data_IF_997118288945
#
_entry.id   IF_997118288945
#
_cell.length_a   1.000
_cell.length_b   1.000
_cell.length_c   1.000
_cell.angle_alpha   90.00
_cell.angle_beta   90.00
_cell.angle_gamma   90.00
#
_symmetry.space_group_name_H-M   'P 1'
#
loop_
_entity.id
_entity.type
_entity.pdbx_description
1 polymer ?
#
# COMPACT_ATOMS: atom_id res chain seq x y z
N UNK A 1 -5.19 1.16 14.56
CA UNK A 1 -5.69 2.38 15.23
C UNK A 1 -7.07 1.87 16.28
N UNK A 2 -7.27 2.75 17.21
CA UNK A 2 -7.92 2.56 18.87
C UNK A 2 -9.54 2.83 18.06
N UNK A 3 -9.57 3.43 16.85
CA UNK A 3 -10.88 3.41 16.37
C UNK A 3 -11.51 2.06 15.85
N UNK A 4 -12.47 1.83 16.41
CA UNK A 4 -14.20 0.67 16.06
C UNK A 4 -15.15 1.50 14.79
N UNK A 5 -14.48 1.87 13.73
CA UNK A 5 -15.21 2.11 12.70
C UNK A 5 -15.83 0.90 11.71
N UNK A 6 -17.04 0.60 11.24
CA UNK A 6 -17.25 -0.27 10.05
C UNK A 6 -16.52 -0.34 8.87
N UNK A 7 -15.99 1.58 8.49
CA UNK A 7 -16.06 1.90 7.03
C UNK A 7 -16.90 1.51 5.98
N UNK A 8 -17.86 1.42 6.19
CA UNK A 8 -19.38 0.80 5.40
C UNK A 8 -18.95 2.02 4.14
N UNK A 9 -19.41 1.00 2.96
CA UNK A 9 -19.37 1.49 1.47
C UNK A 9 -20.65 1.92 1.22
N UNK A 10 -20.70 2.98 1.26
CA UNK A 10 -22.23 3.18 0.23
C UNK A 10 -22.26 3.53 -1.16
N UNK A 11 -22.44 3.18 -2.24
CA UNK A 11 -22.18 3.00 -3.29
C UNK A 11 -23.66 4.13 -3.82
N UNK A 12 -23.04 5.34 -4.58
CA UNK A 12 -24.34 6.18 -4.76
C UNK A 12 -24.61 5.99 -6.52
N UNK A 13 -23.50 5.42 -7.81
CA UNK A 13 -24.26 5.34 -8.37
C UNK A 13 -22.93 4.44 -9.10
N UNK A 14 -23.15 3.94 -10.75
CA UNK A 14 -22.14 2.64 -11.26
C UNK A 14 -22.60 1.35 -11.01
N UNK A 15 -23.14 1.33 -10.02
CA UNK A 15 -23.46 -0.33 -9.76
C UNK A 15 -25.18 -0.61 -9.41
N UNK A 16 -25.12 -1.49 -9.83
CA UNK A 16 -26.21 -2.49 -9.64
C UNK A 16 -26.31 -3.87 -9.69
N UNK A 17 -27.22 -4.14 -8.74
CA UNK A 17 -27.19 -5.61 -8.13
C UNK A 17 -25.96 -6.53 -7.88
N UNK A 18 -24.91 -5.53 -7.14
CA UNK A 18 -23.20 -5.86 -7.81
C UNK A 18 -22.06 -5.82 -8.62
N UNK A 19 -23.36 -5.44 -9.92
CA UNK A 19 -22.48 -5.47 -11.22
C UNK A 19 -22.51 -3.91 -11.81
N UNK A 20 -21.27 -3.63 -11.97
CA UNK A 20 -20.68 -2.57 -12.48
C UNK A 20 -21.33 -2.05 -14.01
N UNK A 21 -22.01 -1.03 -14.21
CA UNK A 21 -22.81 -0.60 -15.18
C UNK A 21 -22.92 0.30 -16.51
N UNK A 22 -21.03 0.16 -15.59
CA UNK A 22 -20.15 0.93 -16.99
C UNK A 22 -20.54 2.50 -16.76
N UNK A 23 -21.36 2.76 -16.25
CA UNK A 23 -21.31 4.51 -15.64
C UNK A 23 -20.45 4.51 -14.55
N UNK A 24 -20.04 6.03 -14.46
CA UNK A 24 -18.92 6.69 -13.19
C UNK A 24 -19.45 6.34 -11.69
N UNK A 25 -18.78 5.12 -10.97
CA UNK A 25 -18.93 4.61 -10.05
C UNK A 25 -18.33 5.59 -8.79
N UNK A 26 -19.86 6.24 -8.01
CA UNK A 26 -19.46 7.20 -6.98
C UNK A 26 -19.99 6.17 -5.77
N UNK A 27 -19.04 6.73 -4.64
CA UNK A 27 -19.41 5.86 -3.41
C UNK A 27 -18.74 7.06 -2.39
N UNK A 28 -19.05 6.75 -1.13
CA UNK A 28 -19.01 7.61 -0.18
C UNK A 28 -18.64 6.37 1.27
N UNK A 29 -17.84 6.91 2.04
CA UNK A 29 -17.49 6.08 3.72
C UNK A 29 -17.95 7.15 5.01
N UNK A 30 -19.16 7.24 5.35
CA UNK A 30 -19.24 8.05 6.48
C UNK A 30 -18.42 8.18 7.54
N UNK A 31 -17.82 8.81 8.28
CA UNK A 31 -17.07 8.91 9.38
C UNK A 31 -17.98 9.23 10.81
N UNK A 32 -18.07 7.92 11.48
CA UNK A 32 -19.49 7.67 12.28
C UNK A 32 -18.38 7.88 13.70
N UNK A 33 -17.13 8.13 13.99
CA UNK A 33 -16.33 7.90 15.13
C UNK A 33 -15.55 9.33 14.81
N UNK A 34 -16.15 10.60 14.62
CA UNK A 34 -15.19 11.97 14.84
C UNK A 34 -15.23 12.56 16.18
N UNK A 35 -14.14 12.60 16.78
CA UNK A 35 -13.52 13.79 17.92
C UNK A 35 -13.04 14.83 17.84
N UNK A 36 -13.67 15.42 16.99
CA UNK A 36 -13.00 16.94 16.43
C UNK A 36 -11.91 17.60 18.25
N UNK A 37 -12.68 17.75 19.03
CA UNK A 37 -11.79 18.11 20.57
C UNK A 37 -10.74 17.91 20.78
N UNK A 38 -10.17 16.49 20.46
CA UNK A 38 -9.56 15.51 20.57
C UNK A 38 -7.72 16.70 20.01
N UNK A 39 -8.42 17.52 19.19
CA UNK A 39 -7.27 18.16 18.43
C UNK A 39 -7.01 20.08 18.76
N UNK A 40 -7.90 20.12 19.64
CA UNK A 40 -7.98 21.75 20.00
C UNK A 40 -6.78 22.39 20.50
N UNK A 41 -5.69 21.49 21.03
CA UNK A 41 -4.56 21.76 21.30
C UNK A 41 -3.52 21.40 20.46
N UNK A 42 -3.73 20.97 19.44
CA UNK A 42 -2.96 21.37 17.97
C UNK A 42 -3.20 22.69 17.10
N UNK A 43 -4.39 23.08 17.47
CA UNK A 43 -4.30 24.28 17.11
C UNK A 43 -3.39 25.58 16.69
N UNK A 44 -2.40 25.78 17.79
CA UNK A 44 -1.24 26.61 17.51
C UNK A 44 -0.03 25.78 17.54
N UNK A 45 0.39 24.53 17.50
CA UNK A 45 1.37 23.57 17.72
C UNK A 45 1.55 22.88 16.33
N UNK A 46 2.46 22.88 16.06
CA UNK A 46 3.05 21.87 14.69
C UNK A 46 3.60 20.80 15.23
N UNK A 47 2.88 19.39 14.70
CA UNK A 47 3.23 18.13 15.42
C UNK A 47 4.97 17.95 14.13
N UNK A 48 5.48 17.17 15.24
CA UNK A 48 6.89 16.69 14.56
C UNK A 48 6.80 15.37 13.18
N UNK A 49 7.18 15.52 11.88
CA UNK A 49 6.58 14.91 10.75
C UNK A 49 5.40 14.74 10.57
N UNK A 50 4.58 15.94 10.66
CA UNK A 50 3.18 15.69 9.74
C UNK A 50 3.46 17.20 9.02
N UNK A 51 2.52 16.94 8.24
CA UNK A 51 2.38 18.05 7.32
C UNK A 51 2.09 19.47 7.38
N UNK A 52 1.85 19.58 9.18
CA UNK A 52 1.19 20.54 9.21
C UNK A 52 2.00 22.21 9.55
N UNK A 53 3.12 22.24 9.86
CA UNK A 53 3.58 23.29 9.16
C UNK A 53 3.69 23.84 7.69
N UNK A 54 4.04 22.51 6.78
CA UNK A 54 4.38 22.85 4.98
C UNK A 54 3.16 23.25 4.89
N UNK A 55 1.73 22.68 5.07
CA UNK A 55 0.37 23.31 4.87
C UNK A 55 -0.35 24.94 5.03
N UNK A 56 0.10 24.91 6.69
CA UNK A 56 0.08 26.64 6.68
C UNK A 56 0.99 27.08 5.77
N UNK A 57 2.17 26.91 5.97
CA UNK A 57 2.97 27.67 4.64
C UNK A 57 2.63 27.72 3.40
N UNK A 58 2.12 26.36 3.13
CA UNK A 58 1.30 26.65 1.80
C UNK A 58 0.31 27.67 1.20
N UNK A 59 -0.46 26.95 2.00
CA UNK A 59 -2.05 27.45 2.13
C UNK A 59 -2.44 28.74 2.58
N UNK A 60 -1.91 28.99 3.64
CA UNK A 60 -1.86 30.06 4.81
C UNK A 60 -2.41 30.06 5.93
N UNK A 61 -3.79 28.65 5.96
CA UNK A 61 -4.83 28.09 6.60
C UNK A 61 -4.41 26.51 6.50
N UNK A 62 -5.01 26.13 7.46
CA UNK A 62 -4.77 24.86 8.01
C UNK A 62 -6.10 24.56 9.56
N UNK A 63 -6.91 23.29 8.98
CA UNK A 63 -7.98 22.75 9.60
C UNK A 63 -7.04 21.86 10.44
N UNK A 64 -7.02 22.53 12.00
CA UNK A 64 -6.26 21.65 13.26
C UNK A 64 -6.79 20.33 13.41
N UNK A 65 -8.10 19.95 13.05
CA UNK A 65 -8.93 18.81 13.49
C UNK A 65 -8.56 17.58 12.39
N UNK A 66 -7.89 17.89 11.50
CA UNK A 66 -7.75 17.20 10.55
C UNK A 66 -8.10 16.63 8.88
N UNK A 67 -8.73 17.94 9.03
CA UNK A 67 -9.66 18.17 8.01
C UNK A 67 -9.09 18.35 6.66
N UNK A 68 -9.81 17.21 6.32
CA UNK A 68 -9.06 17.30 4.97
C UNK A 68 -7.98 16.11 4.86
N UNK A 69 -7.00 15.71 5.96
CA UNK A 69 -5.32 15.51 5.39
C UNK A 69 -5.61 14.11 5.96
N UNK A 70 -6.31 13.89 6.72
CA UNK A 70 -6.50 12.64 8.14
C UNK A 70 -6.14 11.37 7.20
N UNK A 71 -5.81 10.45 8.06
CA UNK A 71 -5.58 8.95 7.78
C UNK A 71 -7.00 8.46 7.43
N UNK A 72 -8.30 8.39 7.58
CA UNK A 72 -9.47 9.02 7.40
C UNK A 72 -9.86 8.80 6.14
N UNK A 73 -9.07 9.48 5.07
CA UNK A 73 -8.96 9.38 3.36
C UNK A 73 -8.57 8.75 3.02
N UNK A 74 -7.86 7.80 3.52
CA UNK A 74 -6.84 6.34 2.84
C UNK A 74 -8.11 5.60 2.80
N UNK A 75 -9.07 5.36 3.33
CA UNK A 75 -10.22 4.57 3.44
C UNK A 75 -10.86 4.60 1.67
N UNK A 76 -11.19 5.78 1.16
CA UNK A 76 -11.58 6.08 -0.22
C UNK A 76 -10.54 5.50 -1.00
N UNK A 77 -9.42 5.72 -0.90
CA UNK A 77 -8.19 5.21 -1.65
C UNK A 77 -8.31 3.50 -1.62
N UNK A 78 -8.36 2.50 -0.98
CA UNK A 78 -8.65 1.62 -0.64
C UNK A 78 -9.78 1.09 -1.30
N UNK A 79 -10.93 1.48 -1.19
CA UNK A 79 -12.31 1.12 -1.73
C UNK A 79 -11.78 1.63 -3.36
N UNK A 80 -11.41 2.26 -3.98
CA UNK A 80 -11.19 2.61 -5.55
C UNK A 80 -10.30 1.69 -5.73
N UNK A 81 -9.04 1.49 -5.02
CA UNK A 81 -8.10 0.08 -5.28
C UNK A 81 -8.45 -1.33 -5.54
N UNK A 82 -9.30 -1.59 -4.23
CA UNK A 82 -10.21 -2.55 -4.19
C UNK A 82 -11.20 -2.45 -5.46
N UNK A 83 -11.99 -2.15 -6.05
CA UNK A 83 -13.12 -1.89 -7.39
C UNK A 83 -11.69 -2.13 -8.59
N UNK A 84 -10.77 -1.52 -8.54
CA UNK A 84 -9.76 -2.08 -9.72
C UNK A 84 -8.93 -3.10 -9.08
N UNK A 85 -8.50 -3.93 -8.30
CA UNK A 85 -8.49 -4.97 -8.15
C UNK A 85 -9.26 -5.91 -8.75
N UNK A 86 -10.65 -5.53 -8.36
CA UNK A 86 -11.93 -6.67 -8.89
C UNK A 86 -11.78 -6.74 -10.33
N UNK A 87 -11.69 -5.71 -11.20
CA UNK A 87 -11.35 -5.29 -12.55
C UNK A 87 -10.61 -6.21 -13.33
N UNK A 88 -9.07 -5.79 -12.70
CA UNK A 88 -7.62 -6.40 -13.03
C UNK A 88 -7.97 -8.01 -12.90
N UNK A 89 -8.51 -8.54 -11.77
CA UNK A 89 -8.40 -9.79 -11.90
C UNK A 89 -9.38 -10.50 -13.02
N UNK A 90 -10.20 -9.91 -13.11
CA UNK A 90 -11.20 -10.59 -14.80
C UNK A 90 -10.08 -10.44 -15.94
N UNK A 91 -8.82 -9.56 -16.03
CA UNK A 91 -8.13 -9.40 -16.95
C UNK A 91 -6.80 -10.70 -16.90
N UNK A 92 -7.18 -11.97 -16.12
CA UNK A 92 -6.20 -12.46 -15.12
C UNK A 92 -5.13 -11.83 -14.19
N UNK A 93 -5.54 -10.94 -14.27
CA UNK A 93 -4.42 -9.75 -13.54
C UNK A 93 -4.25 -10.11 -11.79
N UNK A 94 -3.24 -10.68 -11.12
CA UNK A 94 -3.28 -10.88 -9.64
C UNK A 94 -2.61 -9.51 -8.42
N UNK A 95 -2.63 -8.79 -8.05
CA UNK A 95 -2.03 -8.09 -7.14
C UNK A 95 -1.83 -8.46 -6.06
N UNK A 96 -0.88 -8.53 -5.08
CA UNK A 96 -0.92 -9.63 -3.70
C UNK A 96 0.35 -8.70 -2.85
N UNK A 97 0.15 -7.91 -1.79
CA UNK A 97 0.80 -7.13 -1.14
C UNK A 97 1.02 -7.61 0.39
N UNK A 98 2.21 -7.76 0.87
CA UNK A 98 2.14 -8.43 2.18
C UNK A 98 3.83 -7.52 3.05
N UNK A 99 3.31 -7.91 4.16
CA UNK A 99 4.57 -7.16 4.95
C UNK A 99 6.13 -8.52 4.89
N UNK A 100 6.94 -7.77 4.70
CA UNK A 100 8.17 -8.32 4.33
C UNK A 100 9.30 -8.41 5.14
N UNK A 101 9.36 -7.01 6.34
CA UNK A 101 10.03 -6.91 6.96
C UNK A 101 9.36 -5.76 8.32
N UNK A 102 9.92 -5.78 9.31
CA UNK A 102 9.69 -5.03 10.41
C UNK A 102 10.74 -4.61 11.54
N UNK A 103 10.96 -3.56 11.12
CA UNK A 103 11.93 -3.41 11.90
C UNK A 103 13.80 -4.40 11.20
N UNK A 104 14.30 -5.05 12.15
CA UNK A 104 15.14 -6.01 11.54
C UNK A 104 14.80 -7.53 11.23
N UNK A 105 13.44 -7.61 11.74
CA UNK A 105 12.58 -8.99 10.94
C UNK A 105 12.41 -8.98 10.02
N UNK A 106 12.96 -9.75 9.41
CA UNK A 106 12.69 -9.86 7.73
C UNK A 106 12.53 -11.32 7.03
N UNK A 107 11.48 -11.26 6.10
CA UNK A 107 11.49 -12.38 5.64
C UNK A 107 13.05 -12.53 4.60
N UNK A 108 13.82 -14.33 4.57
CA UNK A 108 14.86 -14.36 4.31
C UNK A 108 15.04 -15.39 3.11
N UNK A 109 13.32 -15.74 2.56
CA UNK A 109 13.70 -16.68 1.34
C UNK A 109 12.70 -15.54 -0.06
N UNK A 110 12.55 -16.20 -1.30
CA UNK A 110 12.09 -15.65 -2.28
C UNK A 110 10.37 -15.87 -2.09
N UNK A 111 9.88 -14.62 -2.59
CA UNK A 111 8.41 -14.33 -2.16
C UNK A 111 7.38 -15.81 -2.99
N UNK A 112 8.26 -16.81 -3.97
CA UNK A 112 7.63 -17.76 -4.34
C UNK A 112 7.93 -18.75 -3.34
N UNK A 113 8.81 -19.42 -2.66
CA UNK A 113 8.45 -19.85 -1.49
C UNK A 113 7.47 -19.76 -0.22
N UNK A 114 6.97 -19.00 -0.37
CA UNK A 114 5.63 -18.46 0.89
C UNK A 114 4.12 -18.87 0.14
N UNK A 115 3.55 -19.24 0.83
CA UNK A 115 2.06 -19.56 0.30
C UNK A 115 1.66 -18.07 0.66
N UNK A 116 1.85 -16.99 -0.20
CA UNK A 116 1.08 -15.67 -0.12
C UNK A 116 -1.07 -15.86 0.49
N UNK A 117 -1.71 -17.13 -0.06
CA UNK A 117 -2.69 -17.24 0.72
C UNK A 117 -3.24 -17.08 1.87
N UNK A 118 -2.20 -17.29 2.81
CA UNK A 118 -2.14 -17.15 4.55
C UNK A 118 -1.92 -15.80 5.21
N UNK A 119 -1.55 -14.27 4.17
CA UNK A 119 -1.28 -13.43 4.51
C UNK A 119 -2.61 -12.88 5.59
N UNK A 120 -3.75 -13.10 5.27
CA UNK A 120 -4.54 -12.67 6.31
C UNK A 120 -5.12 -13.38 7.61
N UNK A 121 -4.42 -14.34 7.76
CA UNK A 121 -3.88 -14.85 8.82
C UNK A 121 -3.64 -14.55 9.99
N UNK A 122 -2.96 -13.58 9.87
CA UNK A 122 -2.31 -12.63 11.29
C UNK A 122 -2.39 -10.85 10.92
N UNK A 123 -2.21 -10.27 11.93
CA UNK A 123 -2.82 -9.04 11.90
C UNK A 123 -1.15 -8.24 11.40
N UNK A 124 -0.39 -8.80 11.16
CA UNK A 124 1.08 -8.09 10.23
C UNK A 124 1.18 -8.58 9.06
N UNK A 125 -0.39 -9.23 8.13
CA UNK A 125 0.04 -9.76 6.90
C UNK A 125 1.35 -10.27 6.56
N UNK A 126 1.96 -10.74 7.33
CA UNK A 126 3.58 -11.69 6.73
C UNK A 126 2.72 -13.20 6.19
N UNK A 127 3.84 -13.94 5.01
CA UNK A 127 3.04 -15.19 5.07
C UNK A 127 3.83 -15.87 5.90
N UNK A 128 5.05 -15.35 6.30
CA UNK A 128 5.43 -16.51 7.45
C UNK A 128 5.22 -16.55 8.85
N UNK A 129 4.22 -17.47 9.62
CA UNK A 129 3.23 -17.25 10.26
C UNK A 129 4.24 -17.08 11.95
N UNK A 130 5.56 -17.48 11.87
CA UNK A 130 6.57 -17.67 13.62
C UNK A 130 6.75 -16.08 13.32
N UNK A 131 7.47 -16.08 12.04
CA UNK A 131 8.08 -14.29 11.99
C UNK A 131 6.80 -13.49 11.78
N UNK A 132 5.43 -13.68 11.96
CA UNK A 132 4.69 -12.31 11.67
C UNK A 132 4.14 -12.21 13.45
N UNK A 133 4.52 -13.22 14.22
CA UNK A 133 4.38 -13.65 15.53
C UNK A 133 5.61 -12.46 16.17
N UNK A 134 6.74 -12.48 15.63
CA UNK A 134 7.80 -11.78 16.27
C UNK A 134 7.93 -10.63 15.51
N UNK A 135 7.42 -10.17 14.64
CA UNK A 135 6.90 -8.74 14.39
C UNK A 135 5.81 -8.10 14.67
N UNK A 136 4.68 -8.70 15.20
CA UNK A 136 3.62 -8.25 16.02
C UNK A 136 4.13 -7.69 17.36
N UNK A 137 4.82 -8.82 17.85
CA UNK A 137 5.38 -8.51 19.34
C UNK A 137 6.50 -7.55 19.59
N UNK A 138 7.29 -7.49 18.31
CA UNK A 138 8.01 -6.26 18.47
C UNK A 138 6.98 -4.62 18.13
N UNK A 139 6.85 -5.01 17.49
CA UNK A 139 5.47 -3.90 17.42
C UNK A 139 4.64 -3.27 18.18
N UNK A 140 4.24 -4.32 19.82
CA UNK A 140 3.77 -3.83 20.45
C UNK A 140 4.65 -3.40 21.85
N UNK A 141 6.15 -3.93 21.63
CA UNK A 141 6.78 -3.67 22.27
C UNK A 141 7.19 -2.03 22.81
N UNK A 142 7.53 -1.98 21.23
CA UNK A 142 8.01 -0.48 20.65
C UNK A 142 6.68 0.56 21.11
N UNK A 143 5.67 0.22 20.77
CA UNK A 143 4.34 1.24 20.91
C UNK A 143 4.44 0.99 22.53
N UNK A 144 4.74 0.08 23.31
CA UNK A 144 4.88 0.16 25.18
C UNK A 144 5.52 1.13 25.68
N UNK A 145 6.93 1.66 24.57
CA UNK A 145 7.90 2.30 24.49
C UNK A 145 7.03 3.78 24.16
N UNK A 146 6.19 3.83 23.72
CA UNK A 146 5.76 5.34 23.27
C UNK A 146 6.02 5.42 21.50
N UNK A 147 6.70 4.70 21.14
CA UNK A 147 8.17 4.57 19.90
C UNK A 147 7.01 3.82 18.59
N UNK A 148 7.67 4.13 17.62
CA UNK A 148 7.08 3.74 16.19
C UNK A 148 8.32 2.52 15.57
N UNK A 149 8.04 1.57 15.17
CA UNK A 149 9.15 0.88 14.19
C UNK A 149 8.70 1.20 12.56
N UNK A 150 9.41 1.22 11.90
CA UNK A 150 9.60 1.03 10.17
C UNK A 150 9.37 -0.28 9.67
N UNK A 151 8.95 -0.63 8.13
CA UNK A 151 8.93 -1.66 8.00
C UNK A 151 8.94 -1.46 6.23
N UNK A 152 9.23 -2.81 5.49
CA UNK A 152 8.80 -2.78 4.35
C UNK A 152 7.79 -3.74 3.79
N UNK A 153 6.86 -3.09 2.81
CA UNK A 153 5.85 -3.84 2.11
C UNK A 153 6.35 -4.68 0.99
N UNK A 154 5.86 -5.84 0.53
CA UNK A 154 6.30 -6.13 -1.04
C UNK A 154 5.37 -6.21 -1.29
N UNK A 155 4.91 -6.08 -2.92
CA UNK A 155 3.74 -6.36 -3.79
C UNK A 155 4.45 -7.04 -4.77
N UNK A 156 3.81 -8.51 -5.14
CA UNK A 156 3.94 -8.74 -6.54
C UNK A 156 2.53 -8.64 -7.54
N UNK A 157 2.86 -8.86 -8.66
CA UNK A 157 1.75 -8.35 -9.29
C UNK A 157 2.15 -9.75 -10.62
N UNK A 158 1.03 -10.55 -11.08
CA UNK A 158 1.33 -11.90 -11.51
C UNK A 158 -0.09 -11.40 -12.89
N UNK A 159 0.39 -11.92 -13.97
CA UNK A 159 -0.60 -12.41 -14.91
C UNK A 159 -0.33 -10.84 -15.85
N UNK A 160 0.55 -10.11 -15.65
CA UNK A 160 0.95 -8.90 -16.27
C UNK A 160 0.71 -9.51 -17.88
N UNK A 161 0.44 -8.70 -18.56
CA UNK A 161 0.54 -8.75 -20.05
C UNK A 161 1.97 -7.97 -20.63
N UNK A 162 2.64 -8.47 -21.74
CA UNK A 162 3.74 -7.66 -21.76
C UNK A 162 3.13 -6.43 -22.61
N UNK A 163 4.00 -5.37 -22.62
CA UNK A 163 3.82 -4.21 -23.18
C UNK A 163 3.36 -2.80 -22.59
N UNK A 164 2.99 -3.18 -21.08
CA UNK A 164 2.87 -1.70 -20.36
C UNK A 164 3.66 -0.76 -20.11
N UNK A 165 3.20 0.61 -19.75
CA UNK A 165 3.78 1.53 -20.52
C UNK A 165 4.46 2.20 -21.37
N UNK A 166 4.92 3.18 -21.35
CA UNK A 166 5.40 4.14 -22.45
C UNK A 166 6.68 4.44 -22.30
N UNK A 167 7.42 4.64 -23.39
CA UNK A 167 8.96 5.26 -23.87
C UNK A 167 8.72 6.55 -23.72
N UNK A 168 9.02 7.64 -23.16
CA UNK A 168 10.30 7.97 -22.20
C UNK A 168 10.03 7.80 -20.99
N UNK A 169 9.16 8.20 -20.25
CA UNK A 169 8.68 9.32 -18.99
C UNK A 169 7.49 8.31 -18.63
N UNK A 170 6.72 7.38 -19.25
CA UNK A 170 5.58 6.25 -18.59
C UNK A 170 6.06 5.24 -18.55
N UNK A 171 7.42 4.77 -18.47
CA UNK A 171 8.03 3.55 -18.41
C UNK A 171 6.75 2.72 -16.91
N UNK A 172 6.64 1.61 -16.85
CA UNK A 172 5.62 1.05 -15.92
C UNK A 172 6.21 1.45 -14.20
N UNK A 173 7.57 0.78 -14.28
CA UNK A 173 8.06 0.98 -12.66
C UNK A 173 8.50 2.34 -12.40
N UNK A 174 8.23 3.53 -13.38
CA UNK A 174 8.24 4.73 -13.07
C UNK A 174 6.66 5.60 -12.60
N UNK A 175 5.84 5.27 -12.90
CA UNK A 175 4.62 5.04 -12.82
C UNK A 175 3.77 4.17 -11.08
N UNK A 176 4.39 3.15 -11.07
CA UNK A 176 4.49 2.71 -9.34
C UNK A 176 5.17 3.25 -8.78
N UNK A 177 6.50 3.49 -9.22
CA UNK A 177 7.23 4.32 -8.23
C UNK A 177 6.59 5.73 -7.59
N UNK A 178 5.90 6.86 -8.57
CA UNK A 178 5.01 7.66 -8.37
C UNK A 178 4.20 7.26 -7.50
N UNK A 179 3.15 5.81 -7.84
CA UNK A 179 1.32 5.71 -6.93
C UNK A 179 2.45 5.54 -5.66
N UNK A 180 3.39 4.86 -5.25
CA UNK A 180 4.00 4.14 -4.44
C UNK A 180 4.67 5.08 -3.31
N UNK A 181 5.25 5.93 -3.52
CA UNK A 181 6.01 7.33 -3.18
C UNK A 181 4.18 8.12 -2.43
N UNK A 182 3.54 8.36 -3.39
CA UNK A 182 2.37 9.17 -3.09
C UNK A 182 1.63 8.82 -2.18
N UNK A 183 1.93 7.71 -1.30
CA UNK A 183 1.40 6.92 -0.21
C UNK A 183 2.22 7.61 1.06
N UNK A 184 1.08 7.76 2.09
CA UNK A 184 1.60 8.78 2.97
C UNK A 184 2.73 7.96 3.70
N UNK A 185 3.93 8.32 4.24
CA UNK A 185 5.12 7.71 4.92
C UNK A 185 5.74 6.77 4.38
N UNK A 186 5.24 6.72 3.29
CA UNK A 186 6.16 6.23 1.95
C UNK A 186 7.65 6.60 2.15
N UNK A 187 8.76 5.93 2.02
CA UNK A 187 10.29 6.34 2.14
C UNK A 187 11.38 5.95 1.56
N UNK A 188 10.53 4.99 0.58
CA UNK A 188 11.46 4.58 -0.52
C UNK A 188 10.83 3.23 -1.30
N UNK A 189 11.02 3.48 -2.76
CA UNK A 189 10.49 2.23 -3.39
C UNK A 189 11.72 1.75 -4.23
N UNK A 190 11.54 0.45 -4.15
CA UNK A 190 12.22 -0.64 -5.33
C UNK A 190 11.29 -1.55 -5.87
N UNK A 191 12.25 -1.81 -7.05
CA UNK A 191 11.94 -2.64 -7.85
C UNK A 191 12.47 -3.89 -8.55
N UNK A 192 12.01 -5.14 -8.77
CA UNK A 192 12.96 -6.39 -9.05
C UNK A 192 14.02 -6.12 -7.66
N UNK A 193 15.33 -6.26 -8.09
CA UNK A 193 16.58 -6.86 -6.94
C UNK A 193 16.64 -5.52 -6.48
N UNK A 194 16.15 -3.87 -6.97
CA UNK A 194 16.28 -2.94 -6.35
C UNK A 194 17.62 -2.84 -5.96
N UNK A 195 18.59 -2.14 -5.02
CA UNK A 195 19.77 -2.01 -4.28
C UNK A 195 20.69 -3.24 -4.60
N UNK A 196 19.99 -4.19 -4.05
CA UNK A 196 20.63 -5.64 -4.20
C UNK A 196 21.45 -5.66 -5.37
N UNK A 197 21.29 -5.51 -6.76
CA UNK A 197 21.98 -5.59 -7.70
C UNK A 197 23.02 -4.77 -7.61
N UNK A 198 23.31 -3.93 -7.02
CA UNK A 198 24.59 -3.65 -7.08
C UNK A 198 25.84 -5.34 -6.60
N UNK A 199 25.49 -5.57 -5.83
CA UNK A 199 26.00 -6.74 -5.78
C UNK A 199 26.47 -7.99 -6.89
N UNK A 200 25.84 -7.88 -7.57
CA UNK A 200 25.48 -8.61 -8.71
C UNK A 200 26.04 -8.24 -10.05
N UNK A 201 26.63 -9.30 -10.84
CA UNK A 201 27.01 -9.17 -12.10
C UNK A 201 25.55 -8.88 -13.08
N UNK A 202 26.52 -8.27 -14.21
CA UNK A 202 25.54 -8.02 -14.98
C UNK A 202 24.32 -9.21 -15.49
N UNK A 203 24.96 -10.16 -15.83
CA UNK A 203 24.60 -11.84 -16.58
C UNK A 203 24.02 -11.95 -15.36
N UNK A 204 23.95 -12.15 -13.86
CA UNK A 204 23.31 -12.34 -13.18
C UNK A 204 21.45 -11.88 -12.68
N UNK A 205 21.69 -10.74 -13.43
CA UNK A 205 20.09 -9.92 -13.64
C UNK A 205 19.84 -10.09 -14.57
N UNK A 206 20.11 -10.52 -15.37
CA UNK A 206 19.25 -11.28 -16.55
C UNK A 206 17.94 -11.86 -16.90
N UNK A 207 16.70 -11.34 -17.67
CA UNK A 207 16.05 -12.40 -17.42
C UNK A 207 15.66 -13.22 -18.56
N UNK A 208 16.33 -14.77 -17.92
CA UNK A 208 16.38 -15.26 -19.47
C UNK A 208 14.87 -16.05 -20.13
N UNK A 209 15.13 -15.19 -21.48
CA UNK A 209 13.84 -16.11 -22.38
C UNK A 209 14.07 -17.75 -22.21
N UNK A 210 12.35 -18.15 -22.16
CA UNK A 210 11.98 -19.67 -21.90
C UNK A 210 11.20 -20.19 -22.54
N UNK A 211 10.74 -20.97 -23.52
CA UNK A 211 9.93 -21.52 -24.31
C UNK A 211 8.90 -22.38 -23.40
N UNK A 212 7.52 -21.74 -23.24
CA UNK A 212 6.60 -22.72 -23.28
C UNK A 212 5.27 -23.19 -23.85
N UNK A 213 5.41 -24.08 -24.80
CA UNK A 213 4.87 -24.70 -25.93
C UNK A 213 5.00 -23.69 -27.12
N UNK A 214 4.15 -22.84 -27.67
CA UNK A 214 4.55 -21.67 -28.14
C UNK A 214 4.58 -20.40 -27.98
N UNK A 215 4.24 -20.02 -26.47
CA UNK A 215 4.65 -18.72 -25.72
C UNK A 215 6.21 -18.81 -25.32
N UNK A 216 6.82 -17.53 -25.39
CA UNK A 216 7.84 -17.37 -25.09
C UNK A 216 7.49 -16.05 -23.69
N UNK A 217 8.24 -16.79 -22.80
CA UNK A 217 8.10 -16.12 -21.06
C UNK A 217 9.62 -16.02 -21.06
N UNK A 218 9.80 -14.87 -19.49
CA UNK A 218 11.36 -14.58 -18.83
C UNK A 218 10.85 -14.58 -17.58
#
# INVERSE_FOLDING_TARGET
>A
TARKEADEVEFLSGIYEGVSTGCPIGFVVWNTNQHSNDYDNMKEVFRPSHADFTYTQKYGVRDHRGGGRSSARETIARVGGALAKLALKQLGIRITAFTSQVGTFKLDKDYTEYDLSTIENNPVRCPDQELAKQMADYIYQTKGEGDTIGGVISCVIQGCPIGLGQPVYGKLHAALGNAMLSINAVKGFEYGQGFGHMEMKGSQQNDIFYRDGDKIGF
#
